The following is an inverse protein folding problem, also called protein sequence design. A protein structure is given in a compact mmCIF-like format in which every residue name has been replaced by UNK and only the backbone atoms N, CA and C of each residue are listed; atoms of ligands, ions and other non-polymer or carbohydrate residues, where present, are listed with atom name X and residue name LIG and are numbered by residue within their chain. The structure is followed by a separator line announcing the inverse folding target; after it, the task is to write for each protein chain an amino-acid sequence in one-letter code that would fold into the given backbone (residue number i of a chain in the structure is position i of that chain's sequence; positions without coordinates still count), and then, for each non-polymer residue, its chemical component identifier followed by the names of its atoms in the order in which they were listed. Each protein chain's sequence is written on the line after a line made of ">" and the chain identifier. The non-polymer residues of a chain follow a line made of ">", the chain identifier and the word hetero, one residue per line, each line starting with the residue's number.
data_IF_871560181441
#
_entry.id   IF_871560181441
#
_cell.length_a   1.000
_cell.length_b   1.000
_cell.length_c   1.000
_cell.angle_alpha   90.00
_cell.angle_beta   90.00
_cell.angle_gamma   90.00
#
_symmetry.space_group_name_H-M   'P 1'
#
loop_
_entity.id
_entity.type
_entity.pdbx_description
1 polymer ?
#
# COMPACT_ATOMS: atom_id res chain seq x y z
N UNK A 1 -29.02 -11.23 -11.43
CA UNK A 1 -27.98 -9.97 -11.43
C UNK A 1 -28.54 -9.18 -10.34
N UNK A 2 -30.21 -9.29 -9.92
CA UNK A 2 -30.82 -8.15 -8.73
C UNK A 2 -30.62 -8.76 -7.29
N UNK A 3 -30.10 -10.08 -6.89
CA UNK A 3 -30.04 -10.48 -5.76
C UNK A 3 -28.65 -10.72 -5.10
N UNK A 4 -27.87 -10.64 -6.00
CA UNK A 4 -26.59 -10.37 -5.28
C UNK A 4 -25.89 -9.69 -4.50
N UNK A 5 -26.04 -8.39 -5.71
CA UNK A 5 -25.62 -6.80 -5.51
C UNK A 5 -26.50 -6.41 -3.83
N UNK A 6 -27.50 -6.89 -3.50
CA UNK A 6 -28.07 -6.33 -2.54
C UNK A 6 -27.41 -7.34 -1.15
N UNK A 7 -26.84 -8.43 -1.50
CA UNK A 7 -25.68 -9.18 0.30
C UNK A 7 -24.85 -8.34 0.48
N UNK A 8 -24.20 -8.04 -0.74
CA UNK A 8 -22.51 -7.12 -0.47
C UNK A 8 -22.63 -6.18 -0.49
N UNK A 9 -23.91 -5.05 -0.40
CA UNK A 9 -23.52 -3.71 -0.58
C UNK A 9 -24.05 -3.85 0.93
N UNK A 10 -25.27 -4.51 1.22
CA UNK A 10 -25.34 -4.11 3.08
C UNK A 10 -24.29 -4.66 4.08
N UNK A 11 -23.19 -5.59 3.74
CA UNK A 11 -22.54 -5.65 4.86
C UNK A 11 -21.24 -4.93 4.32
N UNK A 12 -20.38 -4.64 3.37
CA UNK A 12 -19.70 -2.82 3.36
C UNK A 12 -20.52 -1.80 3.47
N UNK A 13 -21.57 -1.69 3.38
CA UNK A 13 -22.39 -0.28 3.62
C UNK A 13 -22.89 0.23 5.58
N UNK A 14 -23.32 -1.19 6.11
CA UNK A 14 -23.13 -0.43 7.04
C UNK A 14 -21.66 -0.56 8.31
N UNK A 15 -20.36 -1.41 7.90
CA UNK A 15 -19.14 -1.07 8.36
C UNK A 15 -18.59 0.05 7.68
N UNK A 16 -18.86 0.79 7.32
CA UNK A 16 -18.21 1.91 6.86
C UNK A 16 -19.03 3.54 6.56
N UNK A 17 -20.31 2.62 6.68
CA UNK A 17 -21.33 3.90 7.33
C UNK A 17 -21.56 3.92 8.93
N UNK A 18 -21.08 3.05 9.77
CA UNK A 18 -21.33 3.40 11.17
C UNK A 18 -20.12 4.05 11.73
N UNK A 19 -19.07 3.86 10.70
CA UNK A 19 -17.63 4.06 11.03
C UNK A 19 -17.91 5.93 10.80
N UNK A 20 -18.19 6.33 9.21
CA UNK A 20 -18.22 7.31 9.27
C UNK A 20 -19.80 8.54 9.41
N UNK A 21 -20.83 7.89 9.91
CA UNK A 21 -21.81 8.38 10.85
C UNK A 21 -21.66 8.90 12.39
N UNK A 22 -20.68 7.73 12.90
CA UNK A 22 -20.11 8.10 14.31
C UNK A 22 -19.45 9.01 14.16
N UNK A 23 -18.26 9.00 13.18
CA UNK A 23 -17.36 10.61 12.54
C UNK A 23 -17.94 11.79 12.75
N UNK A 24 -19.36 11.70 11.68
CA UNK A 24 -19.67 13.38 11.55
C UNK A 24 -20.21 13.53 12.10
N UNK A 25 -20.98 13.03 13.08
CA UNK A 25 -21.76 13.08 14.19
C UNK A 25 -20.51 13.93 15.49
N UNK A 26 -20.07 13.07 16.04
CA UNK A 26 -18.96 13.73 16.67
C UNK A 26 -18.08 14.95 15.73
N UNK A 27 -17.78 15.41 14.59
CA UNK A 27 -16.94 15.68 13.63
C UNK A 27 -17.18 17.43 13.73
N UNK A 28 -19.28 17.41 14.19
CA UNK A 28 -19.49 18.74 14.16
C UNK A 28 -19.70 19.29 15.43
N UNK A 29 -19.52 18.20 16.69
CA UNK A 29 -19.73 18.92 18.26
C UNK A 29 -18.18 19.09 18.42
N UNK A 30 -17.52 18.87 17.88
CA UNK A 30 -15.54 18.50 18.16
C UNK A 30 -15.19 19.95 17.11
N UNK A 31 -15.74 20.02 16.53
CA UNK A 31 -15.00 21.53 15.72
C UNK A 31 -15.54 22.82 15.75
N UNK A 32 -15.42 23.13 17.45
CA UNK A 32 -15.41 24.48 17.78
C UNK A 32 -14.26 24.81 18.67
N UNK A 33 -13.25 23.95 19.34
CA UNK A 33 -12.41 23.88 19.95
C UNK A 33 -11.06 23.97 19.88
N UNK A 34 -10.51 23.23 18.98
CA UNK A 34 -9.01 23.03 18.90
C UNK A 34 -7.96 23.41 17.82
N UNK A 35 -8.03 24.90 17.46
CA UNK A 35 -6.45 24.98 16.43
C UNK A 35 -6.75 25.55 15.09
N UNK A 36 -6.21 26.74 15.23
CA UNK A 36 -6.29 27.84 14.23
C UNK A 36 -5.11 27.42 12.71
N UNK A 37 -5.23 27.73 11.57
CA UNK A 37 -4.47 27.97 10.37
C UNK A 37 -4.96 29.72 10.14
N UNK A 38 -3.13 30.30 10.01
CA UNK A 38 -3.35 32.14 9.45
C UNK A 38 -4.14 31.60 8.49
N UNK A 39 -5.03 32.26 7.36
CA UNK A 39 -5.68 32.87 6.33
C UNK A 39 -4.60 33.71 5.42
N UNK A 40 -4.00 33.74 4.91
CA UNK A 40 -3.78 34.45 3.81
C UNK A 40 -4.72 35.36 3.26
N UNK A 41 -4.41 36.76 3.53
CA UNK A 41 -5.45 37.85 2.85
C UNK A 41 -4.72 38.20 1.55
N UNK A 42 -5.94 37.45 0.60
CA UNK A 42 -5.66 38.18 -0.55
C UNK A 42 -7.04 39.00 -0.21
N UNK A 43 -6.28 40.43 -1.23
CA UNK A 43 -7.14 41.62 -1.23
C UNK A 43 -8.16 41.79 -2.40
N UNK A 44 -9.10 42.36 -1.87
CA UNK A 44 -10.35 42.38 -3.07
C UNK A 44 -10.51 43.03 -3.80
N UNK A 45 -10.50 42.88 -5.27
CA UNK A 45 -11.59 43.47 -6.08
C UNK A 45 -12.64 42.85 -6.73
N UNK A 46 -14.00 43.21 -7.27
CA UNK A 46 -14.65 42.21 -8.02
C UNK A 46 -15.57 41.87 -7.60
N UNK A 47 -16.81 42.18 -7.38
CA UNK A 47 -18.31 41.86 -7.08
C UNK A 47 -18.94 42.43 -8.47
N UNK A 48 -20.16 41.51 -8.66
CA UNK A 48 -20.66 40.43 -8.51
C UNK A 48 -21.57 40.11 -9.80
N UNK A 49 -22.11 38.91 -9.56
CA UNK A 49 -23.95 38.82 -10.02
C UNK A 49 -24.06 37.64 -9.21
N UNK A 50 -26.20 37.56 -8.90
CA UNK A 50 -26.29 36.23 -8.48
C UNK A 50 -27.13 35.61 -9.93
N UNK A 51 -27.29 34.41 -9.55
CA UNK A 51 -28.62 33.88 -10.02
C UNK A 51 -29.04 32.71 -9.04
N UNK A 52 -30.14 32.76 -8.64
CA UNK A 52 -30.73 31.95 -8.36
C UNK A 52 -31.49 30.92 -9.49
N UNK A 53 -31.57 29.50 -9.06
CA UNK A 53 -32.22 28.64 -9.24
C UNK A 53 -32.85 27.33 -8.62
N UNK A 54 -34.13 27.57 -8.26
CA UNK A 54 -35.23 26.77 -7.19
C UNK A 54 -35.01 25.15 -8.29
N UNK A 55 -35.20 24.17 -7.58
CA UNK A 55 -35.58 22.83 -7.51
C UNK A 55 -34.99 22.48 -8.77
N UNK A 56 -33.61 21.75 -9.08
CA UNK A 56 -33.32 20.38 -9.81
C UNK A 56 -32.47 19.28 -9.37
N UNK A 57 -33.11 18.31 -9.32
CA UNK A 57 -32.53 16.92 -8.91
C UNK A 57 -31.40 16.28 -8.92
N UNK A 58 -30.40 16.16 -7.88
CA UNK A 58 -29.01 15.85 -8.18
C UNK A 58 -28.88 15.37 -6.57
N UNK A 59 -29.43 14.02 -6.68
CA UNK A 59 -28.90 12.82 -5.55
C UNK A 59 -28.42 12.22 -6.58
N UNK A 60 -27.17 11.66 -5.79
CA UNK A 60 -26.18 10.35 -6.55
C UNK A 60 -25.45 10.41 -7.24
N UNK A 61 -24.76 11.52 -7.81
CA UNK A 61 -23.74 11.39 -8.90
C UNK A 61 -22.44 11.97 -7.81
N UNK A 62 -22.41 13.22 -7.09
CA UNK A 62 -21.87 13.74 -6.42
C UNK A 62 -20.80 12.87 -5.15
N UNK A 63 -21.25 11.74 -4.51
CA UNK A 63 -21.00 11.16 -3.49
C UNK A 63 -19.81 10.30 -4.14
N UNK A 64 -19.92 9.52 -5.17
CA UNK A 64 -18.88 8.52 -5.59
C UNK A 64 -17.66 9.38 -6.10
N UNK A 65 -18.19 10.61 -7.26
CA UNK A 65 -16.82 11.70 -7.58
C UNK A 65 -15.94 11.83 -5.90
N UNK A 66 -16.46 12.32 -4.62
CA UNK A 66 -15.75 12.98 -3.69
C UNK A 66 -15.10 11.63 -3.20
N UNK A 67 -15.73 10.44 -2.81
CA UNK A 67 -14.81 9.21 -2.64
C UNK A 67 -13.86 9.09 -3.67
N UNK A 68 -14.08 9.17 -4.51
CA UNK A 68 -12.98 8.20 -5.56
C UNK A 68 -11.78 9.86 -5.62
N UNK A 69 -12.40 11.17 -5.84
CA UNK A 69 -11.12 12.36 -5.51
C UNK A 69 -10.99 12.26 -3.88
N UNK A 70 -11.25 12.21 -3.36
CA UNK A 70 -10.26 12.27 -1.84
C UNK A 70 -9.00 11.27 -2.01
N UNK A 71 -9.94 9.75 -2.13
CA UNK A 71 -8.66 8.74 -2.41
C UNK A 71 -7.75 9.33 -3.63
N UNK A 72 -7.91 9.51 -4.76
CA UNK A 72 -6.85 9.83 -5.69
C UNK A 72 -6.07 11.28 -5.33
N UNK A 73 -6.40 12.03 -4.29
CA UNK A 73 -5.56 13.52 -3.64
C UNK A 73 -4.72 12.68 -2.84
N UNK A 74 -5.38 11.74 -1.99
CA UNK A 74 -4.62 11.42 -0.78
C UNK A 74 -3.56 10.38 -1.04
N UNK A 75 -3.62 9.74 -2.02
CA UNK A 75 -2.12 9.03 -2.87
C UNK A 75 -1.51 10.08 -3.82
N UNK A 76 -1.84 10.90 -4.26
CA UNK A 76 -0.50 11.83 -5.09
C UNK A 76 -0.41 13.30 -4.25
N UNK A 77 -1.17 13.56 -3.31
CA UNK A 77 -0.79 15.06 -2.03
C UNK A 77 -0.28 14.22 -0.86
N UNK A 78 -0.16 12.82 -0.54
CA UNK A 78 -0.41 12.44 0.90
C UNK A 78 -1.40 12.78 1.60
N UNK A 79 -1.35 11.61 3.13
CA UNK A 79 -2.25 12.60 4.06
C UNK A 79 -1.75 12.49 5.37
N UNK A 80 -2.35 13.44 6.16
CA UNK A 80 -1.99 13.34 7.88
C UNK A 80 -3.03 12.77 8.52
N UNK A 81 -3.13 12.07 9.31
CA UNK A 81 -3.95 11.80 10.38
C UNK A 81 -3.42 12.41 12.05
N UNK A 82 -4.73 13.01 12.30
CA UNK A 82 -4.71 13.56 13.58
C UNK A 82 -5.54 13.06 14.38
N UNK A 83 -5.66 12.36 15.81
CA UNK A 83 -6.06 12.01 16.47
C UNK A 83 -6.81 10.76 15.97
N UNK A 84 -5.96 9.82 15.24
CA UNK A 84 -6.37 8.56 15.05
C UNK A 84 -5.34 7.83 14.27
N UNK A 85 -4.96 6.56 15.16
CA UNK A 85 -5.46 5.88 15.59
C UNK A 85 -4.95 6.38 17.54
N UNK A 86 -5.83 5.92 18.49
CA UNK A 86 -6.38 5.88 19.57
C UNK A 86 -5.74 5.04 20.40
N UNK A 87 -5.80 4.01 19.88
CA UNK A 87 -6.16 2.65 20.26
C UNK A 87 -5.03 1.13 19.53
N UNK A 88 -4.92 0.14 19.92
CA UNK A 88 -4.10 -0.56 19.48
C UNK A 88 -4.63 -1.23 18.20
N UNK A 89 -5.83 -1.47 18.28
CA UNK A 89 -7.16 -1.87 17.81
C UNK A 89 -7.87 -1.16 16.06
N UNK A 90 -7.68 0.38 16.45
CA UNK A 90 -7.90 0.89 15.31
C UNK A 90 -6.31 1.02 14.56
N UNK A 91 -5.46 0.83 15.13
CA UNK A 91 -4.08 0.60 14.27
C UNK A 91 -3.96 -0.49 13.58
N UNK A 92 -4.41 -1.45 14.19
CA UNK A 92 -4.69 -2.82 13.66
C UNK A 92 -5.69 -2.75 12.29
N UNK A 93 -6.63 -2.25 12.65
CA UNK A 93 -7.76 -1.80 11.52
C UNK A 93 -7.46 -1.14 10.26
N UNK A 94 -6.48 0.21 10.56
CA UNK A 94 -5.55 0.97 9.11
C UNK A 94 -5.00 0.04 8.45
N UNK A 95 -3.78 -0.62 9.42
CA UNK A 95 -2.95 -1.68 8.97
C UNK A 95 -3.58 -2.67 7.77
N UNK A 96 -4.56 -3.22 8.22
CA UNK A 96 -5.42 -4.42 7.33
C UNK A 96 -6.16 -3.64 6.32
N UNK A 97 -6.80 -2.48 6.56
CA UNK A 97 -7.08 -1.77 5.49
C UNK A 97 -6.16 -1.27 3.81
N UNK A 98 -4.91 -1.67 4.68
CA UNK A 98 -3.85 -0.84 3.73
C UNK A 98 -3.85 0.70 3.83
N UNK A 99 -3.85 1.51 5.02
CA UNK A 99 -3.62 2.27 5.75
C UNK A 99 -2.25 2.51 6.61
N UNK A 100 -1.23 2.60 6.06
CA UNK A 100 0.16 2.61 6.86
C UNK A 100 0.45 3.70 6.55
N UNK A 101 0.99 4.58 7.32
CA UNK A 101 1.29 6.02 7.50
C UNK A 101 3.11 5.41 7.39
N UNK A 102 3.53 6.60 6.65
CA UNK A 102 4.99 6.40 6.42
C UNK A 102 5.88 6.99 7.49
N UNK A 103 5.27 8.18 8.42
CA UNK A 103 6.23 8.47 9.53
C UNK A 103 4.53 8.75 10.30
N UNK A 104 4.97 8.33 11.57
CA UNK A 104 4.35 8.46 12.77
C UNK A 104 4.85 9.48 14.30
N UNK A 105 4.51 10.32 14.08
CA UNK A 105 4.99 11.39 15.43
C UNK A 105 3.93 11.51 16.50
N UNK A 106 4.97 11.23 17.93
CA UNK A 106 4.34 11.37 19.08
C UNK A 106 5.39 12.63 19.50
N UNK A 107 4.21 13.74 20.08
CA UNK A 107 4.49 14.53 21.00
C UNK A 107 4.50 14.37 22.19
N UNK A 108 5.51 14.19 23.09
CA UNK A 108 5.32 13.69 24.53
C UNK A 108 6.14 15.02 24.97
N UNK A 109 5.42 15.73 26.27
CA UNK A 109 5.72 16.13 27.03
C UNK A 109 5.14 15.71 29.06
N UNK A 110 6.03 16.09 29.99
CA UNK A 110 5.17 16.03 31.29
C UNK A 110 4.36 16.60 31.85
N UNK A 111 3.33 15.91 32.18
CA UNK A 111 1.63 16.30 32.58
C UNK A 111 1.52 17.54 33.13
N UNK A 112 2.56 17.94 34.32
CA UNK A 112 2.47 19.12 34.76
C UNK A 112 2.11 20.30 33.87
N UNK A 113 3.25 19.97 32.40
CA UNK A 113 3.31 21.21 31.63
C UNK A 113 2.12 21.16 30.60
N UNK A 114 1.59 20.03 30.35
CA UNK A 114 0.50 19.85 29.44
C UNK A 114 -0.83 20.09 30.56
N UNK A 115 -0.63 20.05 31.51
CA UNK A 115 -1.92 20.72 32.45
C UNK A 115 -1.59 21.95 32.32
N UNK A 116 -0.82 23.01 32.65
CA UNK A 116 -0.64 24.49 32.23
C UNK A 116 -0.64 24.60 31.20
N UNK A 117 -0.63 24.50 30.37
CA UNK A 117 -0.36 24.85 29.01
C UNK A 117 -2.37 24.50 28.97
N UNK A 118 -2.57 23.81 29.33
CA UNK A 118 -4.74 23.21 29.33
C UNK A 118 -5.47 24.92 29.74
N UNK A 119 -4.84 25.15 30.95
CA UNK A 119 -5.21 26.07 31.82
C UNK A 119 -5.36 27.52 31.20
N UNK A 120 -4.35 27.81 30.37
CA UNK A 120 -4.13 29.43 30.16
C UNK A 120 -4.60 29.32 28.20
N UNK A 121 -5.48 28.40 28.12
CA UNK A 121 -6.23 28.28 26.90
C UNK A 121 -7.57 29.36 27.09
N UNK A 122 -7.19 30.15 25.94
CA UNK A 122 -8.26 31.26 25.48
C UNK A 122 -8.61 31.17 23.87
N UNK A 123 -10.08 31.57 23.87
CA UNK A 123 -11.09 31.05 22.09
C UNK A 123 -11.62 32.44 22.24
N UNK A 124 -11.34 32.85 21.06
CA UNK A 124 -11.74 33.94 20.25
C UNK A 124 -13.02 33.70 19.77
N UNK A 125 -14.55 34.12 20.21
CA UNK A 125 -15.82 33.55 19.99
C UNK A 125 -16.19 33.83 19.23
N UNK A 126 -15.51 35.16 17.68
CA UNK A 126 -15.95 35.98 16.76
C UNK A 126 -15.29 34.74 15.38
N UNK A 127 -13.83 34.40 15.75
CA UNK A 127 -13.64 33.69 14.87
C UNK A 127 -12.97 32.08 15.23
N UNK A 128 -12.99 32.08 16.27
CA UNK A 128 -12.72 30.28 16.73
C UNK A 128 -11.72 30.29 17.00
N UNK A 129 -10.71 31.14 16.93
CA UNK A 129 -9.17 31.24 17.13
C UNK A 129 -8.45 30.89 18.60
N UNK A 130 -7.69 29.83 18.76
CA UNK A 130 -7.42 29.35 19.93
C UNK A 130 -6.17 30.54 20.66
N UNK A 131 -5.85 31.03 21.57
CA UNK A 131 -4.98 31.86 22.14
C UNK A 131 -4.49 31.18 23.48
N UNK A 132 -3.44 31.62 24.01
CA UNK A 132 -2.48 31.20 25.30
C UNK A 132 -2.28 32.24 26.40
N UNK A 133 -2.89 32.77 27.81
CA UNK A 133 -1.96 33.69 28.13
C UNK A 133 -0.48 33.53 27.98
N UNK A 134 -0.14 32.93 28.26
CA UNK A 134 1.66 32.90 28.28
C UNK A 134 2.62 32.78 27.17
N UNK A 135 1.67 31.72 26.06
CA UNK A 135 2.81 31.61 25.12
C UNK A 135 2.48 31.73 23.36
N UNK A 136 0.87 32.13 23.65
CA UNK A 136 0.41 32.67 22.21
C UNK A 136 -0.77 33.96 22.40
N UNK A 137 -0.19 35.43 22.61
CA UNK A 137 -0.89 36.29 23.00
C UNK A 137 -1.57 37.29 21.44
N UNK A 138 -2.68 37.47 21.42
CA UNK A 138 -2.86 37.95 20.28
C UNK A 138 -1.67 39.25 20.34
N UNK A 139 -1.60 39.77 19.00
CA UNK A 139 -0.89 41.30 18.67
C UNK A 139 -1.90 42.23 18.43
N UNK A 140 -3.36 42.06 18.31
CA UNK A 140 -4.55 42.97 18.48
C UNK A 140 -5.34 42.88 19.57
N UNK A 141 -5.15 44.55 20.16
CA UNK A 141 -5.76 44.41 21.56
C UNK A 141 -7.19 44.56 21.50
N UNK A 142 -7.97 44.68 20.61
CA UNK A 142 -9.17 44.47 20.30
C UNK A 142 -9.76 42.67 20.14
N UNK A 143 -9.11 42.17 19.64
CA UNK A 143 -9.26 40.45 19.84
C UNK A 143 -8.65 39.85 21.19
N UNK A 144 -7.78 40.57 22.42
CA UNK A 144 -7.11 40.53 23.38
C UNK A 144 -8.76 40.88 24.50
N UNK A 145 -9.05 41.48 24.16
CA UNK A 145 -10.17 41.89 25.20
C UNK A 145 -11.63 41.04 25.28
N UNK A 146 -11.92 40.22 24.14
CA UNK A 146 -13.32 39.58 24.01
C UNK A 146 -12.76 37.89 23.82
N UNK A 147 -11.31 37.88 24.20
CA UNK A 147 -10.97 36.22 24.56
C UNK A 147 -11.65 35.66 25.76
N UNK A 148 -12.60 34.57 25.48
CA UNK A 148 -12.69 33.71 26.63
C UNK A 148 -12.71 32.32 27.16
N UNK A 149 -12.55 32.05 28.15
CA UNK A 149 -11.70 31.10 28.70
C UNK A 149 -12.78 29.92 28.23
N UNK A 150 -12.02 28.96 27.15
CA UNK A 150 -13.25 28.03 26.57
C UNK A 150 -13.21 27.26 27.19
N UNK A 151 -14.54 26.52 27.27
CA UNK A 151 -15.28 25.26 28.17
C UNK A 151 -14.30 23.79 28.25
N UNK A 152 -13.37 24.34 29.39
CA UNK A 152 -11.89 23.59 29.82
C UNK A 152 -12.43 22.46 30.29
N UNK A 153 -12.24 20.85 30.09
CA UNK A 153 -12.57 19.72 31.23
C UNK A 153 -11.92 20.28 32.71
N UNK A 154 -12.85 19.74 33.77
CA UNK A 154 -12.11 19.78 34.79
C UNK A 154 -10.51 19.02 35.39
N UNK A 155 -9.82 19.86 36.19
CA UNK A 155 -8.73 19.29 36.22
C UNK A 155 -8.43 17.78 36.16
N UNK A 156 -9.47 17.17 37.06
CA UNK A 156 -9.71 15.12 37.33
C UNK A 156 -10.03 14.98 35.89
N UNK A 157 -10.69 15.21 35.19
CA UNK A 157 -11.05 15.21 34.01
C UNK A 157 -9.94 15.00 33.08
N UNK A 158 -9.08 15.48 33.10
CA UNK A 158 -7.93 15.89 32.01
C UNK A 158 -6.68 14.98 32.45
N UNK A 159 -6.59 14.57 33.70
CA UNK A 159 -5.88 13.64 34.33
C UNK A 159 -6.31 12.59 34.16
N UNK A 160 -7.41 12.30 34.22
CA UNK A 160 -7.80 10.91 33.57
C UNK A 160 -7.85 10.81 32.07
N UNK A 161 -7.86 11.74 30.90
CA UNK A 161 -7.67 11.27 29.77
C UNK A 161 -6.39 11.21 29.41
N UNK A 162 -5.25 12.08 30.28
CA UNK A 162 -3.98 11.80 30.05
C UNK A 162 -3.29 10.51 30.19
N UNK A 163 -4.05 9.62 31.09
CA UNK A 163 -4.03 8.36 31.74
C UNK A 163 -4.34 7.82 31.05
N UNK A 164 -5.85 7.68 30.52
CA UNK A 164 -5.83 6.51 29.17
C UNK A 164 -5.05 6.77 28.17
N UNK A 165 -5.05 8.12 27.15
CA UNK A 165 -3.82 7.89 26.54
C UNK A 165 -2.34 6.90 26.74
N UNK A 166 -1.84 7.29 27.90
CA UNK A 166 -0.46 6.84 28.60
C UNK A 166 -0.85 5.56 28.41
N UNK A 167 -1.93 4.32 28.78
CA UNK A 167 -2.29 3.58 28.64
C UNK A 167 -2.02 2.73 27.36
N UNK A 168 -3.06 3.61 26.34
CA UNK A 168 -2.81 3.08 24.88
C UNK A 168 -1.66 3.16 23.93
N UNK A 169 -0.91 4.24 24.63
CA UNK A 169 0.20 5.27 23.81
C UNK A 169 1.09 4.09 23.63
N UNK A 170 1.54 3.05 24.77
CA UNK A 170 2.34 2.00 24.55
C UNK A 170 2.04 0.79 23.77
N UNK A 171 0.48 0.97 23.29
CA UNK A 171 0.53 -0.18 22.24
C UNK A 171 0.44 0.29 20.97
N UNK A 172 0.59 2.19 21.31
CA UNK A 172 0.72 2.21 19.54
C UNK A 172 1.86 2.39 19.13
N UNK A 173 2.86 2.78 20.28
CA UNK A 173 3.96 2.81 19.77
C UNK A 173 4.89 1.52 19.03
N UNK A 174 4.62 0.65 20.12
CA UNK A 174 4.79 -0.91 19.41
C UNK A 174 4.12 -1.49 17.94
N UNK A 175 3.05 -0.85 17.86
CA UNK A 175 2.48 -1.32 16.26
C UNK A 175 3.36 -0.34 15.60
N UNK A 176 3.57 1.10 15.69
CA UNK A 176 4.61 2.12 14.54
C UNK A 176 6.09 2.25 14.75
N UNK A 177 6.23 1.13 15.85
CA UNK A 177 8.11 1.25 16.35
C UNK A 177 9.01 1.69 15.01
N UNK A 178 9.07 1.28 13.39
CA UNK A 178 9.21 1.26 13.33
C UNK A 178 9.37 2.35 12.18
N UNK A 179 8.17 3.26 11.88
CA UNK A 179 7.74 4.80 11.23
C UNK A 179 7.79 5.74 12.51
N UNK A 180 7.92 5.26 13.83
CA UNK A 180 7.35 6.40 14.97
C UNK A 180 8.79 7.40 15.29
N UNK A 181 8.72 8.38 15.47
CA UNK A 181 9.36 9.41 15.79
C UNK A 181 8.46 10.15 17.37
N UNK A 182 9.31 10.11 18.41
CA UNK A 182 8.82 10.26 19.96
C UNK A 182 9.61 11.79 19.98
N UNK A 183 9.31 13.56 19.72
CA UNK A 183 9.26 14.35 20.04
C UNK A 183 9.05 15.01 21.09
N UNK A 184 10.13 15.65 22.11
CA UNK A 184 9.61 16.75 23.19
C UNK A 184 8.82 17.49 23.14
N UNK A 185 7.55 17.89 23.44
CA UNK A 185 6.72 18.58 23.19
C UNK A 185 6.91 19.75 24.54
N UNK A 186 8.05 19.97 25.38
CA UNK A 186 8.06 21.01 25.94
C UNK A 186 9.74 21.65 25.88
N UNK A 187 9.02 22.49 24.38
CA UNK A 187 9.99 23.20 23.73
C UNK A 187 9.06 24.64 22.79
N UNK A 188 9.82 24.68 22.15
CA UNK A 188 9.03 26.47 21.05
C UNK A 188 8.21 25.66 20.26
N UNK A 189 7.25 25.97 19.60
CA UNK A 189 6.40 25.26 18.69
C UNK A 189 7.47 25.34 17.32
N UNK A 190 8.05 26.42 17.03
CA UNK A 190 8.80 26.77 15.79
C UNK A 190 9.74 25.11 16.10
N UNK A 191 10.66 25.36 17.22
CA UNK A 191 11.53 23.87 17.10
C UNK A 191 11.14 22.24 17.17
N UNK A 192 9.93 22.16 17.31
CA UNK A 192 8.94 20.84 17.03
C UNK A 192 8.80 21.05 15.99
N UNK A 193 7.90 21.91 15.10
CA UNK A 193 7.54 21.91 13.31
C UNK A 193 9.36 21.95 12.54
N UNK A 194 10.64 22.34 12.92
CA UNK A 194 11.70 21.66 12.41
C UNK A 194 12.07 20.53 12.74
N UNK A 195 12.05 19.89 13.36
CA UNK A 195 11.99 18.31 13.86
C UNK A 195 11.38 17.21 12.71
N UNK A 196 9.69 17.93 13.34
CA UNK A 196 8.77 17.08 12.69
C UNK A 196 9.00 17.30 10.84
N UNK A 197 9.50 18.37 10.25
CA UNK A 197 10.01 18.87 9.12
C UNK A 197 11.23 17.97 8.66
N UNK A 198 11.95 18.10 9.70
CA UNK A 198 12.98 16.94 9.22
C UNK A 198 12.98 15.64 8.85
N UNK A 199 11.75 15.73 10.04
CA UNK A 199 11.92 13.47 10.24
C UNK A 199 10.60 13.18 8.41
N UNK A 200 9.63 13.96 8.44
CA UNK A 200 9.26 13.32 7.23
C UNK A 200 9.76 13.75 6.34
N UNK A 201 10.87 14.71 6.18
CA UNK A 201 12.06 14.79 5.11
C UNK A 201 12.73 13.38 4.57
N UNK A 202 12.93 12.68 5.50
CA UNK A 202 13.72 11.33 5.83
C UNK A 202 12.73 10.61 4.82
N UNK A 203 13.59 10.65 3.63
CA UNK A 203 13.07 9.22 2.37
C UNK A 203 12.98 8.12 3.24
N UNK A 204 11.98 7.52 3.64
CA UNK A 204 11.47 6.27 3.85
C UNK A 204 10.81 5.42 2.72
N UNK A 205 11.86 4.04 2.51
CA UNK A 205 11.10 3.19 1.85
C UNK A 205 10.23 2.71 1.83
N UNK A 206 9.07 2.74 0.86
CA UNK A 206 7.61 2.16 1.09
C UNK A 206 7.64 0.73 1.76
N UNK A 207 7.52 0.16 2.58
CA UNK A 207 7.23 -0.86 3.35
C UNK A 207 6.36 -1.81 3.06
N UNK A 208 5.67 -1.48 1.56
CA UNK A 208 4.59 -2.10 1.21
C UNK A 208 5.63 -2.91 -0.03
N UNK A 209 5.25 -4.44 0.15
CA UNK A 209 6.00 -5.30 -0.26
C UNK A 209 5.84 -5.60 -1.85
N UNK A 210 6.92 -5.40 -2.70
CA UNK A 210 7.01 -5.47 -4.33
C UNK A 210 8.36 -6.05 -4.50
N UNK A 211 7.58 -7.43 -4.76
CA UNK A 211 8.24 -8.44 -4.55
C UNK A 211 8.64 -9.22 -6.11
N UNK A 212 9.87 -9.05 -6.92
CA UNK A 212 10.00 -10.15 -8.02
C UNK A 212 10.15 -11.45 -8.04
N UNK A 213 9.96 -12.27 -8.43
CA UNK A 213 9.83 -13.43 -8.41
C UNK A 213 10.86 -14.33 -10.29
N UNK A 214 12.12 -14.28 -10.08
CA UNK A 214 12.89 -14.63 -11.16
C UNK A 214 12.89 -15.99 -11.23
N UNK A 215 13.72 -17.36 -12.34
CA UNK A 215 13.49 -18.17 -12.38
C UNK A 215 13.17 -18.82 -14.08
N UNK A 216 13.65 -20.21 -13.81
CA UNK A 216 13.77 -20.81 -15.44
C UNK A 216 12.20 -21.05 -15.56
N UNK A 217 11.56 -21.46 -16.48
CA UNK A 217 10.67 -22.49 -16.96
C UNK A 217 10.41 -23.55 -15.83
N UNK A 218 9.11 -23.94 -14.95
CA UNK A 218 9.17 -25.05 -14.22
C UNK A 218 9.59 -25.35 -12.94
N UNK A 219 10.23 -24.12 -12.58
CA UNK A 219 10.73 -22.85 -11.12
C UNK A 219 9.64 -23.60 -9.88
N UNK A 220 8.20 -23.34 -10.64
CA UNK A 220 7.31 -23.35 -9.42
C UNK A 220 6.66 -21.87 -9.31
N UNK A 221 7.54 -21.15 -9.49
CA UNK A 221 7.18 -19.14 -9.45
C UNK A 221 6.02 -18.78 -9.10
N UNK A 222 4.90 -19.40 -10.17
CA UNK A 222 3.70 -19.29 -10.03
C UNK A 222 2.74 -19.79 -8.87
N UNK A 223 3.17 -20.77 -8.87
CA UNK A 223 2.84 -21.68 -7.50
C UNK A 223 3.57 -21.00 -6.16
N UNK A 224 4.55 -20.46 -6.38
CA UNK A 224 4.86 -19.35 -4.76
C UNK A 224 4.63 -17.99 -4.67
N UNK A 225 4.06 -17.81 -5.77
CA UNK A 225 3.35 -15.78 -5.51
C UNK A 225 2.25 -16.17 -5.40
N UNK A 226 1.44 -17.60 -5.76
CA UNK A 226 0.12 -17.41 -5.64
C UNK A 226 -0.29 -17.87 -3.26
N UNK A 227 0.65 -18.76 -3.42
CA UNK A 227 1.00 -19.20 -1.85
C UNK A 227 1.33 -18.09 -0.73
N UNK A 228 1.96 -16.72 -1.51
CA UNK A 228 2.52 -15.49 -1.04
C UNK A 228 1.53 -15.20 -0.68
N UNK A 229 0.91 -14.26 -2.03
CA UNK A 229 -0.44 -13.76 -2.57
C UNK A 229 -1.73 -14.02 -1.26
N UNK A 230 -1.85 -15.70 -1.22
CA UNK A 230 -2.88 -15.96 -0.26
C UNK A 230 -2.41 -15.71 0.84
N UNK A 231 -1.59 -15.80 1.45
CA UNK A 231 -0.79 -15.57 3.02
C UNK A 231 -0.43 -13.87 3.48
N UNK A 232 -0.26 -13.55 2.46
CA UNK A 232 0.26 -12.00 2.69
C UNK A 232 -0.72 -11.16 2.29
N UNK A 233 -1.77 -11.27 1.37
CA UNK A 233 -2.61 -10.68 0.83
C UNK A 233 -2.33 -10.11 -0.52
N UNK A 234 -0.70 -9.70 -1.09
CA UNK A 234 -0.19 -9.59 -1.88
C UNK A 234 -1.26 -9.37 -3.11
N UNK A 235 -0.98 -8.35 -4.02
CA UNK A 235 -1.43 -8.69 -5.53
C UNK A 235 -0.55 -9.59 -6.73
N UNK A 236 -1.03 -10.93 -6.80
CA UNK A 236 -0.32 -11.50 -7.82
C UNK A 236 -0.18 -11.34 -9.16
N UNK A 237 0.70 -10.43 -9.74
CA UNK A 237 0.59 -10.01 -10.87
C UNK A 237 1.34 -10.90 -11.86
N UNK A 238 0.89 -11.87 -12.52
CA UNK A 238 1.35 -12.65 -14.09
C UNK A 238 1.69 -11.96 -15.04
N UNK A 239 2.99 -11.43 -15.40
CA UNK A 239 2.53 -10.69 -17.05
C UNK A 239 2.03 -11.34 -18.06
N UNK A 240 2.32 -12.93 -18.73
CA UNK A 240 1.19 -13.35 -19.39
C UNK A 240 -0.27 -13.63 -19.32
N UNK A 241 -0.25 -13.81 -18.02
CA UNK A 241 -2.02 -13.30 -17.74
C UNK A 241 -2.63 -12.41 -18.34
N UNK A 242 -1.47 -11.04 -17.32
CA UNK A 242 -2.04 -9.58 -17.37
C UNK A 242 -2.37 -9.34 -18.94
N UNK A 243 -1.40 -10.02 -20.15
CA UNK A 243 -1.31 -9.67 -20.95
C UNK A 243 -2.50 -10.48 -22.03
N UNK A 244 -3.00 -11.62 -21.50
CA UNK A 244 -4.41 -12.29 -22.03
C UNK A 244 -5.42 -11.76 -21.30
N UNK A 245 -5.50 -11.31 -20.16
CA UNK A 245 -6.82 -10.00 -19.79
C UNK A 245 -7.00 -9.33 -20.20
N UNK A 246 -6.01 -8.29 -20.88
CA UNK A 246 -6.34 -7.28 -21.47
C UNK A 246 -6.59 -7.39 -22.94
N UNK A 247 -5.94 -8.64 -23.28
CA UNK A 247 -6.53 -8.53 -25.02
C UNK A 247 -7.90 -9.12 -24.75
N UNK A 248 -8.28 -9.56 -24.05
CA UNK A 248 -9.65 -9.79 -23.82
C UNK A 248 -11.12 -9.21 -23.38
N UNK A 249 -10.07 -7.55 -23.05
CA UNK A 249 -11.06 -6.96 -22.61
C UNK A 249 -11.80 -6.01 -23.35
N UNK A 250 -11.59 -6.41 -25.12
CA UNK A 250 -12.27 -5.44 -25.85
C UNK A 250 -12.04 -4.03 -26.31
N UNK A 251 -11.01 -3.48 -25.27
CA UNK A 251 -10.26 -2.03 -25.38
C UNK A 251 -9.29 -2.13 -26.66
N UNK A 252 -8.99 -0.77 -27.38
CA UNK A 252 -8.22 -0.68 -28.57
C UNK A 252 -6.69 -1.16 -28.17
N UNK A 253 -6.12 -1.22 -26.94
CA UNK A 253 -5.01 -1.47 -26.61
C UNK A 253 -4.91 -3.37 -26.74
N UNK A 254 -6.14 -3.71 -26.26
CA UNK A 254 -6.34 -4.98 -26.05
C UNK A 254 -6.12 -5.79 -27.70
N UNK A 255 -7.27 -5.22 -28.59
CA UNK A 255 -7.14 -5.40 -30.12
C UNK A 255 -6.20 -5.46 -30.57
N UNK A 256 -5.15 -4.45 -30.28
CA UNK A 256 -3.26 -4.30 -30.69
C UNK A 256 -2.72 -5.73 -29.96
N UNK A 257 -3.33 -5.94 -28.87
CA UNK A 257 -2.22 -7.30 -28.09
C UNK A 257 -2.39 -8.69 -28.58
N UNK A 258 -4.23 -9.02 -28.88
CA UNK A 258 -5.27 -9.81 -29.39
C UNK A 258 -3.66 -10.26 -30.58
N UNK A 259 -3.84 -8.84 -31.32
CA UNK A 259 -2.90 -9.75 -32.76
C UNK A 259 -1.75 -10.25 -32.78
N UNK A 260 -1.34 -10.04 -31.83
CA UNK A 260 0.36 -10.63 -31.73
C UNK A 260 -0.08 -12.04 -31.13
N UNK A 261 -1.23 -11.99 -29.75
CA UNK A 261 -1.35 -13.40 -29.30
C UNK A 261 -1.69 -14.23 -30.65
N UNK A 262 -2.74 -13.84 -31.26
CA UNK A 262 -3.29 -14.62 -32.19
C UNK A 262 -2.06 -15.33 -33.37
N UNK A 263 -0.93 -14.28 -33.71
CA UNK A 263 -0.21 -15.07 -34.41
C UNK A 263 0.91 -15.85 -34.31
N UNK A 264 0.94 -15.88 -32.54
CA UNK A 264 2.39 -16.38 -31.33
C UNK A 264 3.21 -15.55 -31.53
N UNK A 265 3.30 -14.73 -31.88
CA UNK A 265 4.79 -13.32 -32.10
C UNK A 265 4.90 -12.84 -30.22
N UNK A 266 5.91 -12.66 -30.33
CA UNK A 266 5.85 -12.08 -29.19
C UNK A 266 5.44 -10.03 -28.99
N UNK A 267 4.66 -9.92 -27.97
CA UNK A 267 4.18 -8.76 -27.61
C UNK A 267 5.15 -7.43 -27.43
N UNK A 268 5.40 -6.48 -27.96
CA UNK A 268 6.58 -5.70 -27.99
C UNK A 268 6.64 -5.11 -26.25
N UNK A 269 8.03 -4.67 -26.45
CA UNK A 269 8.24 -4.47 -24.67
C UNK A 269 7.22 -3.00 -24.21
N UNK A 270 7.05 -1.79 -25.68
CA UNK A 270 6.64 -0.99 -24.84
C UNK A 270 5.25 -0.96 -24.55
N UNK A 271 4.09 -2.25 -24.83
CA UNK A 271 2.82 -2.72 -24.67
C UNK A 271 3.07 -3.25 -23.43
N UNK A 272 3.76 -4.07 -23.34
CA UNK A 272 4.08 -4.73 -22.09
C UNK A 272 4.16 -4.13 -20.87
N UNK A 273 5.16 -2.64 -21.17
CA UNK A 273 5.64 -1.90 -19.94
C UNK A 273 4.25 -1.06 -19.78
N UNK A 274 3.64 -0.41 -20.53
CA UNK A 274 2.06 0.12 -20.63
C UNK A 274 1.38 -0.59 -19.52
N UNK A 275 1.20 -1.88 -19.62
CA UNK A 275 -0.38 -2.60 -19.47
C UNK A 275 0.07 -2.70 -17.96
N UNK A 276 1.63 -3.23 -17.93
CA UNK A 276 2.13 -3.57 -16.42
C UNK A 276 2.26 -2.39 -15.35
N UNK A 277 2.62 -0.94 -16.08
CA UNK A 277 2.56 -0.15 -15.24
C UNK A 277 0.77 0.82 -14.89
N UNK A 278 0.09 0.00 -15.78
CA UNK A 278 -1.53 0.95 -15.52
C UNK A 278 -1.73 -0.32 -14.24
N UNK A 279 -1.67 -1.50 -14.30
CA UNK A 279 -1.59 -2.66 -13.63
C UNK A 279 -0.96 -2.32 -11.72
N UNK A 280 -0.15 -2.32 -12.25
CA UNK A 280 1.09 -1.94 -11.02
C UNK A 280 0.78 -0.48 -10.34
N UNK A 281 0.25 0.57 -11.30
CA UNK A 281 -0.20 1.98 -10.56
C UNK A 281 -1.56 1.78 -10.10
N UNK A 282 -2.49 0.46 -9.98
CA UNK A 282 -3.54 1.04 -8.96
C UNK A 282 -3.75 0.67 -7.57
N UNK A 283 -4.39 1.17 -6.87
CA UNK A 283 -4.68 1.39 -5.41
C UNK A 283 -4.73 -0.11 -4.63
N UNK A 284 -4.73 -1.59 -5.28
CA UNK A 284 -4.81 -2.64 -4.36
C UNK A 284 -3.20 -3.11 -4.38
N UNK A 285 -2.18 -2.59 -5.95
CA UNK A 285 -0.98 -2.63 -6.02
C UNK A 285 -0.35 -2.05 -4.78
N UNK A 286 -0.82 -0.46 -4.81
CA UNK A 286 -0.12 0.60 -3.73
C UNK A 286 0.00 0.13 -2.24
N UNK A 287 -1.18 -0.17 -2.15
CA UNK A 287 -1.75 -0.62 -0.59
C UNK A 287 -1.15 -1.51 -0.35
N UNK A 288 -1.07 -2.80 -0.56
CA UNK A 288 -0.84 -4.01 -0.33
C UNK A 288 0.02 -4.86 -0.72
N UNK A 289 0.40 -4.28 -2.14
CA UNK A 289 1.81 -4.65 -2.43
C UNK A 289 1.59 -5.96 -3.45
N UNK A 290 3.11 -5.74 -4.59
CA UNK A 290 2.41 -6.90 -6.08
C UNK A 290 3.56 -7.67 -5.58
N UNK A 291 3.42 -8.96 -6.33
CA UNK A 291 4.17 -9.99 -6.57
C UNK A 291 4.61 -10.21 -7.97
N UNK A 292 5.64 -9.86 -9.02
CA UNK A 292 5.34 -9.59 -10.13
C UNK A 292 6.19 -11.00 -10.16
N UNK A 293 5.67 -11.72 -11.66
CA UNK A 293 6.39 -12.87 -11.99
C UNK A 293 6.31 -12.81 -13.88
N UNK A 294 7.13 -13.35 -14.72
CA UNK A 294 7.18 -13.66 -15.81
C UNK A 294 7.57 -12.14 -16.72
N UNK A 295 8.16 -11.60 -15.95
CA UNK A 295 9.06 -10.34 -16.50
C UNK A 295 9.65 -9.69 -15.26
N UNK A 296 10.93 -9.00 -15.80
CA UNK A 296 11.53 -8.74 -16.90
C UNK A 296 12.02 -10.06 -17.27
N UNK A 297 12.16 -10.36 -18.71
CA UNK A 297 12.66 -11.57 -19.29
C UNK A 297 14.41 -11.18 -19.49
N UNK A 298 14.81 -10.07 -19.62
CA UNK A 298 16.29 -9.34 -19.89
C UNK A 298 16.32 -7.94 -19.43
N UNK A 299 17.93 -7.54 -19.63
CA UNK A 299 17.99 -6.82 -18.99
C UNK A 299 17.58 -5.66 -19.21
N UNK A 300 17.13 -5.21 -21.07
CA UNK A 300 16.51 -4.12 -21.39
C UNK A 300 15.18 -3.64 -20.76
N UNK A 301 14.35 -4.72 -21.07
CA UNK A 301 13.11 -4.60 -20.23
C UNK A 301 13.25 -4.18 -18.41
N UNK A 302 14.13 -4.35 -17.65
CA UNK A 302 14.66 -4.80 -16.54
C UNK A 302 14.77 -2.83 -16.64
N UNK A 303 15.80 -2.62 -17.19
CA UNK A 303 15.82 -0.47 -17.25
C UNK A 303 14.93 0.06 -17.47
N UNK A 304 13.69 -0.47 -18.35
CA UNK A 304 13.01 0.32 -18.77
C UNK A 304 11.61 0.11 -17.97
N UNK A 305 11.71 -0.16 -16.55
CA UNK A 305 10.86 -0.02 -15.37
C UNK A 305 10.99 0.90 -15.10
N UNK A 306 9.88 2.14 -14.69
CA UNK A 306 10.15 3.08 -13.96
C UNK A 306 10.63 3.07 -12.08
N UNK A 307 10.88 3.88 -11.97
CA UNK A 307 11.53 3.95 -10.73
C UNK A 307 10.55 3.67 -9.38
N UNK A 308 9.74 4.49 -9.58
CA UNK A 308 8.12 4.09 -8.65
C UNK A 308 8.08 2.67 -8.39
N UNK A 309 8.08 1.38 -9.58
CA UNK A 309 7.71 0.77 -9.56
C UNK A 309 8.94 -0.80 -9.24
N UNK A 310 9.88 0.00 -8.80
CA UNK A 310 11.50 -1.05 -9.04
C UNK A 310 10.81 -1.80 -7.53
N UNK A 311 10.89 -3.16 -7.52
CA UNK A 311 10.77 -4.16 -6.42
C UNK A 311 11.96 -3.68 -5.41
N UNK A 312 11.18 -3.88 -4.47
CA UNK A 312 12.00 -3.61 -2.86
C UNK A 312 12.95 -5.52 -2.73
N UNK A 313 12.22 -6.37 -3.74
CA UNK A 313 13.00 -7.71 -3.01
C UNK A 313 12.83 -8.38 -4.30
N UNK A 314 13.95 -9.28 -4.87
CA UNK A 314 14.61 -9.97 -5.72
C UNK A 314 14.19 -11.32 -5.59
N UNK A 315 13.90 -12.28 -5.79
CA UNK A 315 14.11 -13.72 -5.70
C UNK A 315 14.26 -14.50 -7.06
N UNK A 316 16.05 -15.15 -7.11
CA UNK A 316 15.63 -16.20 -8.51
C UNK A 316 15.36 -17.60 -7.54
N UNK A 317 14.89 -18.06 -8.29
CA UNK A 317 14.62 -19.95 -8.07
C UNK A 317 15.44 -20.60 -9.15
N UNK A 318 16.48 -21.01 -8.40
CA UNK A 318 17.44 -22.32 -9.04
C UNK A 318 17.04 -23.44 -9.52
N UNK A 319 16.94 -24.18 -10.28
CA UNK A 319 16.44 -25.18 -10.55
C UNK A 319 17.41 -25.80 -12.29
N UNK A 320 18.01 -26.92 -12.11
CA UNK A 320 18.38 -27.65 -13.42
C UNK A 320 17.86 -27.68 -14.35
N UNK A 321 18.37 -27.94 -15.49
CA UNK A 321 17.01 -27.97 -17.09
C UNK A 321 16.56 -29.09 -17.15
N UNK A 322 17.16 -30.42 -16.66
CA UNK A 322 16.72 -31.74 -16.56
C UNK A 322 15.51 -31.57 -16.10
N UNK A 323 15.55 -30.86 -14.58
CA UNK A 323 14.34 -31.01 -13.80
C UNK A 323 13.25 -29.99 -13.83
N UNK A 324 13.94 -29.04 -14.94
CA UNK A 324 12.62 -28.10 -15.57
C UNK A 324 11.93 -28.85 -16.48
N UNK A 325 12.59 -29.34 -17.36
CA UNK A 325 12.34 -30.50 -18.21
C UNK A 325 11.06 -31.04 -18.20
N UNK A 326 11.73 -32.16 -17.24
CA UNK A 326 10.58 -33.52 -16.73
C UNK A 326 9.54 -32.42 -15.82
N UNK A 327 9.63 -31.36 -15.35
CA UNK A 327 8.38 -30.81 -14.51
C UNK A 327 7.08 -30.44 -15.31
N UNK A 328 7.85 -29.86 -17.00
CA UNK A 328 6.87 -29.45 -17.91
C UNK A 328 6.15 -30.25 -18.91
N UNK A 329 7.14 -31.33 -19.45
CA UNK A 329 6.93 -32.20 -20.39
C UNK A 329 5.60 -33.24 -19.71
N UNK A 330 5.85 -33.57 -18.60
CA UNK A 330 5.10 -34.28 -17.72
C UNK A 330 4.01 -33.72 -17.46
N UNK A 331 3.40 -32.54 -17.69
CA UNK A 331 2.63 -32.21 -17.33
C UNK A 331 1.19 -31.97 -18.04
N UNK A 332 -0.10 -32.39 -17.80
CA UNK A 332 -1.14 -32.31 -18.58
C UNK A 332 -2.34 -31.71 -17.69
N UNK A 333 -3.40 -31.29 -18.65
CA UNK A 333 -4.32 -30.63 -17.74
C UNK A 333 -5.77 -31.22 -18.44
N UNK A 334 -6.80 -31.71 -17.73
CA UNK A 334 -8.17 -32.64 -17.82
C UNK A 334 -8.76 -31.06 -18.54
N UNK A 335 -8.98 -31.52 -19.86
CA UNK A 335 -9.93 -30.53 -20.38
C UNK A 335 -11.45 -30.25 -19.86
N UNK A 336 -11.92 -31.43 -19.17
CA UNK A 336 -13.33 -31.28 -18.52
C UNK A 336 -13.08 -30.71 -17.01
N UNK A 337 -12.19 -31.10 -16.13
CA UNK A 337 -12.35 -29.94 -14.74
C UNK A 337 -11.30 -29.10 -14.85
N UNK A 338 -10.51 -28.87 -15.70
CA UNK A 338 -9.31 -27.84 -15.60
C UNK A 338 -8.58 -27.70 -14.96
N UNK A 339 -8.20 -29.13 -13.97
CA UNK A 339 -7.53 -29.55 -13.54
C UNK A 339 -6.20 -29.86 -13.78
N UNK A 340 -5.09 -29.57 -13.59
CA UNK A 340 -3.15 -29.97 -13.82
C UNK A 340 -2.85 -30.95 -13.29
N UNK A 341 -2.41 -31.91 -13.88
CA UNK A 341 -1.96 -33.12 -13.50
C UNK A 341 -0.42 -33.18 -13.74
N UNK A 342 0.37 -34.11 -13.63
CA UNK A 342 1.50 -34.63 -13.53
C UNK A 342 2.32 -36.16 -13.52
N UNK A 343 2.49 -36.16 -14.60
CA UNK A 343 2.46 -38.43 -14.82
C UNK A 343 3.06 -38.84 -13.04
N UNK A 344 4.40 -37.93 -12.57
CA UNK A 344 4.94 -39.03 -11.21
C UNK A 344 4.69 -38.50 -9.98
N UNK A 345 4.53 -36.83 -10.17
CA UNK A 345 3.93 -36.18 -8.04
C UNK A 345 2.65 -36.13 -8.39
N UNK A 346 1.98 -35.98 -9.44
CA UNK A 346 0.00 -36.22 -8.90
C UNK A 346 -0.53 -36.83 -10.08
N UNK A 347 -0.03 -38.12 -10.32
CA UNK A 347 -1.20 -38.93 -11.81
C UNK A 347 -2.25 -38.11 -11.71
N UNK A 348 -3.33 -39.50 -12.51
CA UNK A 348 -4.56 -38.87 -13.15
C UNK A 348 -5.24 -40.25 -11.79
N UNK A 349 -6.63 -39.44 -11.23
CA UNK A 349 -7.03 -40.85 -9.95
C UNK A 349 -7.89 -41.41 -11.02
N UNK A 350 -8.34 -41.98 -12.19
CA UNK A 350 -9.11 -42.86 -12.79
C UNK A 350 -8.40 -43.03 -13.90
N UNK A 351 -8.52 -43.67 -14.68
CA UNK A 351 -8.26 -44.40 -16.05
C UNK A 351 -8.70 -43.58 -17.23
N UNK A 352 -10.42 -43.26 -16.78
CA UNK A 352 -11.07 -41.81 -17.67
C UNK A 352 -10.42 -40.53 -17.57
N UNK A 353 -10.23 -40.44 -16.36
CA UNK A 353 -9.32 -38.84 -16.67
C UNK A 353 -7.52 -38.99 -17.68
N UNK A 354 -7.07 -40.27 -17.04
CA UNK A 354 -6.16 -40.44 -17.24
C UNK A 354 -5.90 -40.53 -19.04
N UNK A 355 -6.79 -40.82 -19.83
CA UNK A 355 -6.80 -41.19 -21.32
C UNK A 355 -8.04 -39.72 -21.85
N UNK A 356 -8.22 -38.52 -20.96
CA UNK A 356 -8.80 -38.09 -21.67
C UNK A 356 -7.17 -36.18 -21.36
N UNK A 357 -6.51 -36.18 -20.72
CA UNK A 357 -5.28 -35.63 -20.63
C UNK A 357 -4.75 -35.27 -21.56
N UNK A 358 -4.97 -33.49 -22.01
CA UNK A 358 -4.06 -33.50 -22.77
C UNK A 358 -2.70 -31.74 -22.62
N UNK A 359 -1.88 -32.55 -23.13
CA UNK A 359 -0.67 -31.60 -23.16
C UNK A 359 -0.66 -30.43 -23.74
N UNK A 360 -0.21 -29.04 -23.55
CA UNK A 360 -0.17 -28.13 -24.16
C UNK A 360 1.15 -27.71 -25.32
N UNK A 361 0.46 -27.70 -26.72
CA UNK A 361 1.89 -27.38 -27.20
C UNK A 361 3.13 -26.78 -26.90
N UNK A 362 2.49 -25.93 -26.10
CA UNK A 362 3.84 -24.91 -25.38
C UNK A 362 4.83 -26.25 -24.60
N UNK A 363 4.08 -26.99 -23.69
CA UNK A 363 4.88 -28.06 -22.50
C UNK A 363 5.65 -28.89 -23.72
N UNK A 364 6.10 -28.74 -24.96
CA UNK A 364 6.75 -29.92 -25.82
C UNK A 364 8.48 -29.58 -25.84
N UNK A 365 9.22 -30.36 -25.77
CA UNK A 365 10.76 -30.68 -25.19
C UNK A 365 11.30 -29.71 -25.87
N UNK A 366 11.46 -29.33 -27.36
CA UNK A 366 11.50 -28.50 -27.97
C UNK A 366 11.25 -27.33 -28.07
N UNK A 367 10.07 -26.91 -27.15
CA UNK A 367 9.87 -25.27 -26.69
C UNK A 367 10.44 -25.19 -25.12
N UNK A 368 10.33 -26.11 -24.24
CA UNK A 368 10.84 -26.11 -23.00
C UNK A 368 12.63 -25.65 -23.17
N UNK A 369 13.16 -26.42 -24.34
CA UNK A 369 14.69 -26.25 -24.31
C UNK A 369 15.12 -24.86 -24.49
N UNK A 370 13.76 -24.47 -25.82
CA UNK A 370 14.62 -23.16 -26.29
C UNK A 370 13.99 -21.78 -25.41
N UNK A 371 13.04 -22.34 -24.67
CA UNK A 371 12.56 -21.61 -23.62
C UNK A 371 13.86 -21.08 -22.54
N UNK A 372 14.36 -22.28 -21.74
CA UNK A 372 15.55 -22.96 -20.99
C UNK A 372 16.61 -22.21 -21.55
N UNK A 373 17.29 -22.26 -22.65
CA UNK A 373 18.39 -21.44 -23.58
C UNK A 373 18.14 -19.89 -23.60
N UNK A 374 17.58 -19.43 -23.46
CA UNK A 374 16.91 -17.97 -23.84
C UNK A 374 16.73 -17.30 -22.72
N UNK A 375 16.61 -18.18 -21.15
CA UNK A 375 16.65 -17.95 -19.95
C UNK A 375 17.73 -18.00 -19.66
N UNK A 376 18.69 -18.71 -19.80
CA UNK A 376 20.20 -19.00 -19.22
C UNK A 376 21.01 -17.90 -19.69
N UNK A 377 20.74 -17.29 -21.35
CA UNK A 377 21.37 -16.28 -21.90
C UNK A 377 21.03 -14.79 -21.27
N UNK A 378 20.00 -14.62 -20.87
CA UNK A 378 19.87 -13.19 -19.92
C UNK A 378 19.67 -13.32 -18.29
N UNK A 379 19.88 -14.55 -17.81
CA UNK A 379 19.64 -14.43 -16.42
C UNK A 379 21.05 -13.89 -16.09
N UNK A 380 22.44 -13.98 -16.20
CA UNK A 380 23.42 -13.97 -15.96
C UNK A 380 23.47 -12.12 -15.72
N UNK A 381 22.99 -11.67 -17.06
CA UNK A 381 22.71 -9.89 -16.95
C UNK A 381 21.64 -8.97 -16.11
N UNK A 382 20.50 -10.05 -15.58
CA UNK A 382 19.60 -9.57 -14.73
C UNK A 382 20.39 -10.05 -13.68
N UNK A 383 20.84 -10.78 -13.27
CA UNK A 383 21.27 -11.24 -11.71
C UNK A 383 22.06 -9.89 -11.40
N UNK A 384 23.01 -9.37 -12.26
CA UNK A 384 23.93 -8.15 -11.74
C UNK A 384 23.64 -7.29 -12.19
N UNK A 385 22.42 -6.66 -13.06
CA UNK A 385 21.62 -5.47 -12.38
C UNK A 385 20.90 -5.17 -11.39
N UNK A 386 20.09 -6.64 -10.97
CA UNK A 386 19.61 -6.20 -9.92
C UNK A 386 19.73 -5.95 -8.43
N UNK A 387 20.85 -7.12 -8.06
CA UNK A 387 22.02 -7.02 -7.18
C UNK A 387 22.87 -5.64 -6.56
N UNK A 388 23.00 -4.91 -7.89
CA UNK A 388 23.75 -3.88 -8.20
C UNK A 388 22.74 -2.79 -7.40
N UNK A 389 21.05 -2.59 -7.78
CA UNK A 389 19.56 -2.31 -7.47
C UNK A 389 19.62 -2.13 -6.36
N UNK A 390 19.75 -3.75 -5.65
CA UNK A 390 19.19 -3.82 -4.30
C UNK A 390 20.23 -3.40 -3.38
N UNK A 391 21.99 -3.00 -3.66
CA UNK A 391 22.77 -2.46 -2.90
C UNK A 391 23.03 -1.19 -3.08
N UNK A 392 22.52 -0.59 -3.79
CA UNK A 392 22.64 1.41 -4.56
C UNK A 392 21.60 1.71 -3.38
N UNK A 393 20.07 0.88 -3.28
CA UNK A 393 19.31 1.17 -2.44
C UNK A 393 19.62 0.18 -1.03
N UNK A 394 20.66 -0.56 -0.66
CA UNK A 394 20.55 -0.60 1.02
C UNK A 394 22.11 -0.30 1.33
N UNK A 395 21.80 1.18 1.50
CA UNK A 395 22.70 2.10 3.22
C UNK A 395 23.01 0.90 3.88
N UNK A 396 24.08 -0.05 4.21
CA UNK A 396 24.59 -0.79 5.19
C UNK A 396 23.83 -1.87 5.83
N UNK A 397 24.21 -3.02 5.67
CA UNK A 397 24.92 -4.45 6.55
C UNK A 397 25.03 -5.53 5.61
N UNK A 398 26.51 -5.47 5.04
CA UNK A 398 27.07 -6.65 4.91
C UNK A 398 27.28 -7.54 6.03
N UNK A 399 27.01 -8.06 6.56
CA UNK A 399 26.92 -8.84 7.51
C UNK A 399 27.47 -10.00 6.93
N UNK A 400 28.62 -10.30 6.94
CA UNK A 400 29.51 -11.29 6.99
C UNK A 400 29.15 -12.81 8.36
N UNK A 401 28.73 -13.91 8.18
CA UNK A 401 28.30 -14.81 9.33
C UNK A 401 29.74 -15.21 9.26
N UNK A 402 29.90 -14.74 10.91
CA UNK A 402 30.78 -15.57 11.87
C UNK A 402 30.35 -15.05 13.16
N UNK A 403 29.69 -15.96 14.01
CA UNK A 403 29.60 -16.08 15.41
C UNK A 403 29.15 -15.22 16.63
N UNK A 404 28.09 -15.82 17.19
CA UNK A 404 27.15 -15.37 18.22
C UNK A 404 26.85 -13.95 19.04
N UNK A 405 25.56 -13.85 18.96
CA UNK A 405 24.72 -13.69 19.84
C UNK A 405 23.41 -12.89 19.92
N UNK A 406 22.00 -13.16 19.92
CA UNK A 406 20.72 -13.17 19.82
C UNK A 406 19.85 -11.86 19.62
N UNK A 407 19.67 -11.39 18.45
CA UNK A 407 18.43 -10.31 18.35
C UNK A 407 18.17 -10.34 16.85
N UNK A 408 17.06 -11.02 16.37
CA UNK A 408 16.06 -10.90 15.38
C UNK A 408 15.77 -12.47 15.14
N UNK A 409 14.48 -12.36 15.63
CA UNK A 409 13.52 -13.74 14.89
C UNK A 409 14.27 -14.40 13.32
N UNK A 410 15.18 -15.44 13.38
CA UNK A 410 15.76 -15.82 12.15
C UNK A 410 15.33 -16.75 11.75
N UNK A 411 14.09 -16.97 10.57
CA UNK A 411 13.31 -17.69 10.05
C UNK A 411 13.12 -17.26 8.59
N UNK A 412 13.62 -16.79 7.41
CA UNK A 412 13.27 -17.21 6.15
C UNK A 412 14.48 -17.32 5.67
N UNK A 413 14.97 -18.73 5.95
CA UNK A 413 15.73 -19.21 4.99
C UNK A 413 15.29 -20.24 4.20
N UNK A 414 14.27 -19.70 2.97
CA UNK A 414 13.58 -20.48 2.48
C UNK A 414 14.91 -21.83 1.31
N UNK A 415 15.02 -22.48 2.57
CA UNK A 415 16.47 -23.65 1.83
C UNK A 415 14.98 -24.63 1.16
N UNK A 416 15.01 -24.36 0.07
CA UNK A 416 14.65 -25.44 -0.62
C UNK A 416 15.17 -26.76 -0.81
N UNK A 417 15.43 -27.38 0.48
CA UNK A 417 15.41 -29.09 0.06
C UNK A 417 14.55 -29.78 -1.08
N UNK A 418 14.83 -30.84 -1.52
CA UNK A 418 14.33 -31.57 -2.51
C UNK A 418 13.12 -32.14 -1.41
N UNK A 419 12.06 -31.67 -1.86
CA UNK A 419 10.40 -32.43 -1.46
C UNK A 419 10.65 -33.48 -2.70
N UNK A 420 11.42 -34.89 -2.46
CA UNK A 420 10.75 -36.46 -3.04
C UNK A 420 9.15 -36.13 -3.08
#
# INVERSE_FOLDING_TARGET
>A
LSVCLSVCLSVCLTSIIFIITTVRQKLLNTMSNYLVFPKLSASSQGLPQEMDFKHLTIKCVCVCVCVCVCVCVCVLQGWVLEGIPQTRLQALSLQQAGVIPEHVVVLEAPDDVLLERSQGKLVDPLTGDVYHRTFIWPVDDTVAQRLEEGRSPSETQRLAELQRYRCEATGLSSAYQHVLKIINADQPHADIYQQVLAFVRTRRRSITPRILLLGPPGSGKSHQARLLSEKYKMVDVCCGQLLRSVAADGSALGDEIQSYLDDGRPVPDSLVLQVLEERLSRMDCSCRGWILHGFPRDLQQAKSQQESQQPNRVFFLELTDDVCLERITLRATDPVSGERFHAMTRPAPSSEVQNRLKTRPEDSTDTVTHKLSQYRIHTAALQVHTHTHTHTHTHTHTHSLNTEEPLFCPEFKLVLTKTE
#
